data_IF_046561879871
#
_entry.id   IF_046561879871
#
_cell.length_a   1.000
_cell.length_b   1.000
_cell.length_c   1.000
_cell.angle_alpha   90.00
_cell.angle_beta   90.00
_cell.angle_gamma   90.00
#
_symmetry.space_group_name_H-M   'P 1'
#
loop_
_entity.id
_entity.type
_entity.pdbx_description
1 polymer ?
#
# COMPACT_ATOMS: atom_id res chain seq x y z
N UNK A 1 -17.08 -5.45 12.40
CA UNK A 1 -16.29 -4.02 12.32
C UNK A 1 -15.31 -3.61 10.96
N UNK A 2 -15.11 -2.72 9.98
CA UNK A 2 -14.23 -3.01 8.94
C UNK A 2 -12.95 -1.91 9.29
N UNK A 3 -12.02 -2.39 9.46
CA UNK A 3 -10.93 -1.80 9.35
C UNK A 3 -11.02 -1.05 8.30
N UNK A 4 -10.85 0.41 8.51
CA UNK A 4 -11.29 0.80 7.58
C UNK A 4 -9.59 1.01 6.05
N UNK A 5 -10.52 0.97 5.12
CA UNK A 5 -9.41 1.37 3.74
C UNK A 5 -9.28 2.94 4.07
N UNK A 6 -7.81 3.49 4.21
CA UNK A 6 -7.64 4.18 4.51
C UNK A 6 -6.55 4.86 3.12
N UNK A 7 -6.41 6.25 2.48
CA UNK A 7 -5.82 6.61 1.05
C UNK A 7 -4.44 6.30 1.42
N UNK A 8 -4.08 5.05 0.77
CA UNK A 8 -2.68 4.75 0.86
C UNK A 8 -1.81 4.01 1.91
N UNK A 9 -3.39 3.53 2.60
CA UNK A 9 -3.34 3.20 4.16
C UNK A 9 -4.09 2.50 4.46
N UNK A 10 -3.91 2.68 6.03
CA UNK A 10 -4.85 1.68 7.00
C UNK A 10 -4.31 2.24 8.20
N UNK A 11 -5.99 2.14 8.67
CA UNK A 11 -6.12 2.55 9.88
C UNK A 11 -6.72 1.82 10.88
N UNK A 12 -6.78 1.83 12.31
CA UNK A 12 -6.78 1.03 13.41
C UNK A 12 -8.73 1.12 13.65
N UNK A 13 -8.84 0.12 14.24
CA UNK A 13 -10.71 0.12 13.85
C UNK A 13 -11.14 0.97 14.57
N UNK A 14 -10.27 1.84 15.70
CA UNK A 14 -10.96 2.90 15.61
C UNK A 14 -10.63 4.23 15.58
N UNK A 15 -10.03 4.01 14.66
CA UNK A 15 -9.54 4.97 13.83
C UNK A 15 -8.62 6.30 14.65
N UNK A 16 -7.83 5.63 15.72
CA UNK A 16 -6.97 6.54 16.49
C UNK A 16 -5.65 6.41 16.13
N UNK A 17 -5.14 5.80 15.13
CA UNK A 17 -3.81 5.90 14.22
C UNK A 17 -4.04 5.56 12.84
N UNK A 18 -3.62 6.36 11.84
CA UNK A 18 -3.18 5.42 10.71
C UNK A 18 -2.11 5.19 10.21
N UNK A 19 -1.44 4.34 9.56
CA UNK A 19 -0.54 4.05 8.74
C UNK A 19 -0.83 3.70 7.10
N UNK A 20 0.18 5.41 6.42
CA UNK A 20 0.42 5.37 5.36
C UNK A 20 1.56 4.97 4.73
N UNK A 21 1.92 5.34 3.40
CA UNK A 21 2.68 5.24 2.91
C UNK A 21 3.39 6.43 1.83
N UNK A 22 4.58 6.92 1.87
CA UNK A 22 4.78 7.38 0.03
C UNK A 22 5.17 6.55 -0.76
N UNK A 23 5.97 7.20 -2.13
CA UNK A 23 5.65 6.73 -3.34
C UNK A 23 7.17 5.98 -3.08
N UNK A 24 8.06 6.11 -2.14
CA UNK A 24 9.09 5.33 -1.82
C UNK A 24 9.04 3.70 -1.13
N UNK A 25 7.57 3.54 -0.31
CA UNK A 25 6.94 2.97 0.65
C UNK A 25 8.15 3.17 2.44
N UNK A 26 7.81 4.27 2.33
CA UNK A 26 8.59 4.70 3.71
C UNK A 26 6.93 4.85 4.09
N UNK A 27 6.85 4.12 5.58
CA UNK A 27 5.80 4.12 6.12
C UNK A 27 5.27 5.27 7.22
N UNK A 28 4.08 5.95 7.32
CA UNK A 28 4.48 7.15 7.83
C UNK A 28 3.05 6.86 8.97
N UNK A 29 3.21 6.69 10.23
CA UNK A 29 2.23 7.11 11.26
C UNK A 29 1.71 7.69 12.08
N UNK A 30 0.65 8.68 11.68
CA UNK A 30 -0.13 9.17 12.02
C UNK A 30 -1.29 9.55 13.23
N UNK A 31 -2.03 9.93 14.00
CA UNK A 31 -3.50 10.74 13.86
C UNK A 31 -3.97 11.27 12.95
N UNK A 32 -4.93 10.41 12.57
CA UNK A 32 -5.70 11.06 11.28
C UNK A 32 -7.24 12.00 11.93
N UNK A 33 -7.10 12.90 13.30
CA UNK A 33 -7.54 13.80 13.49
C UNK A 33 -6.61 14.99 13.51
N UNK A 34 -5.95 14.48 13.87
CA UNK A 34 -4.94 15.53 14.20
C UNK A 34 -3.46 15.93 13.26
N UNK A 35 -3.09 15.14 12.21
CA UNK A 35 -2.49 14.92 11.22
C UNK A 35 -0.99 14.78 12.13
N UNK A 36 -0.69 14.49 13.23
CA UNK A 36 0.25 14.43 14.33
C UNK A 36 1.02 13.07 13.57
N UNK A 37 2.23 13.09 13.26
CA UNK A 37 3.09 12.02 12.97
C UNK A 37 3.89 11.86 14.28
N UNK A 38 3.68 10.35 14.12
CA UNK A 38 4.08 9.55 15.17
C UNK A 38 5.58 9.26 15.08
N UNK A 39 5.39 8.46 13.80
CA UNK A 39 6.90 7.98 13.53
C UNK A 39 6.98 7.63 11.97
N UNK A 40 8.08 7.51 11.27
CA UNK A 40 8.71 6.90 9.89
C UNK A 40 9.61 6.38 9.41
N UNK A 41 9.28 5.28 8.55
CA UNK A 41 9.91 3.90 9.08
C UNK A 41 9.88 3.33 7.73
N UNK A 42 11.07 2.71 7.30
CA UNK A 42 11.66 1.80 6.34
C UNK A 42 11.64 2.73 4.93
N UNK A 43 11.74 1.38 3.78
CA UNK A 43 11.24 1.71 2.58
C UNK A 43 10.82 0.32 1.95
N UNK A 44 10.17 0.52 0.38
CA UNK A 44 9.52 -0.56 -0.23
C UNK A 44 8.48 -1.33 0.45
N UNK A 45 7.87 -0.58 1.40
CA UNK A 45 6.92 -1.15 2.10
C UNK A 45 5.15 -0.61 1.93
N UNK A 46 4.51 -1.52 1.49
CA UNK A 46 3.08 -1.21 1.71
C UNK A 46 2.29 -1.69 2.74
N UNK A 47 1.31 -0.81 3.57
CA UNK A 47 1.04 -1.27 4.79
C UNK A 47 -0.77 -2.28 4.83
N UNK A 48 -0.59 -2.93 5.06
CA UNK A 48 -2.12 -3.86 5.07
C UNK A 48 -2.92 -4.23 5.91
N UNK A 49 -2.58 -4.37 7.13
CA UNK A 49 -3.40 -4.00 8.27
C UNK A 49 -2.85 -2.93 9.01
N UNK A 50 -3.51 -2.60 10.49
CA UNK A 50 -3.19 -2.21 11.69
C UNK A 50 -3.98 -3.23 13.01
N UNK A 51 -3.26 -4.02 13.52
CA UNK A 51 -4.38 -4.82 14.54
C UNK A 51 -3.76 -4.88 15.61
N UNK A 52 -3.81 -5.07 16.78
CA UNK A 52 -3.30 -5.16 18.00
C UNK A 52 -2.09 -5.31 18.18
N UNK A 53 -1.70 -3.41 17.93
CA UNK A 53 -0.88 -3.27 18.28
C UNK A 53 0.59 -3.15 16.72
N UNK A 54 0.31 -4.38 16.28
CA UNK A 54 1.14 -4.44 15.35
C UNK A 54 0.48 -3.69 13.66
N UNK A 55 1.74 -3.51 12.87
CA UNK A 55 1.49 -2.65 11.91
C UNK A 55 1.91 -4.06 10.65
N UNK A 56 0.86 -4.82 9.95
CA UNK A 56 0.84 -5.96 8.78
C UNK A 56 1.40 -5.44 7.88
N UNK A 57 2.50 -5.39 7.23
CA UNK A 57 3.00 -4.93 6.39
C UNK A 57 3.47 -5.66 5.28
N UNK A 58 3.70 -5.99 3.75
CA UNK A 58 4.72 -6.54 2.44
C UNK A 58 5.61 -5.12 1.98
N UNK A 59 6.78 -5.97 2.34
CA UNK A 59 8.42 -5.15 1.21
C UNK A 59 8.14 -5.99 0.56
N UNK A 60 8.32 -5.11 -0.76
CA UNK A 60 9.23 -4.73 -2.31
C UNK A 60 10.56 -4.00 -2.57
N UNK A 61 11.45 -4.45 -2.31
CA UNK A 61 12.94 -3.69 -2.45
C UNK A 61 12.78 -2.81 -3.90
N UNK A 62 12.54 -3.25 -5.05
CA UNK A 62 12.26 -3.21 -6.48
C UNK A 62 10.91 -2.99 -6.63
N UNK A 63 9.94 -2.45 -6.92
CA UNK A 63 8.99 -2.52 -7.16
C UNK A 63 8.16 -2.23 -9.01
N UNK A 64 7.80 -3.07 -9.09
CA UNK A 64 7.36 -3.59 -10.59
C UNK A 64 7.94 -4.19 -11.41
N UNK A 65 9.29 -4.67 -10.96
CA UNK A 65 10.53 -5.98 -11.77
C UNK A 65 9.50 -6.85 -11.90
N UNK A 66 10.23 -7.72 -12.42
CA UNK A 66 9.75 -9.62 -12.32
C UNK A 66 10.76 -9.70 -11.69
N UNK A 67 9.76 -11.13 -11.08
CA UNK A 67 10.17 -11.96 -9.94
C UNK A 67 11.01 -11.03 -8.75
N UNK A 68 10.82 -9.93 -8.15
CA UNK A 68 11.12 -8.85 -7.17
C UNK A 68 10.09 -10.03 -6.22
N UNK A 69 11.19 -10.42 -4.69
CA UNK A 69 10.64 -10.57 -3.36
C UNK A 69 9.23 -10.20 -2.97
N UNK A 70 8.29 -10.80 -2.60
CA UNK A 70 7.30 -10.19 -1.48
C UNK A 70 7.46 -10.53 -0.20
N UNK A 71 7.82 -9.91 0.58
CA UNK A 71 8.07 -10.31 1.97
C UNK A 71 7.05 -9.88 3.28
N UNK A 72 6.70 -10.37 4.28
CA UNK A 72 5.75 -9.82 4.71
C UNK A 72 6.52 -9.41 6.21
N UNK A 73 6.04 -7.95 6.87
CA UNK A 73 7.24 -7.95 7.85
C UNK A 73 6.27 -7.28 8.80
N UNK A 74 6.13 -6.95 10.16
CA UNK A 74 5.54 -6.99 11.31
C UNK A 74 6.51 -5.99 11.86
N UNK A 75 6.22 -4.64 12.18
CA UNK A 75 6.54 -3.49 12.83
C UNK A 75 5.84 -3.56 13.84
N UNK A 76 6.38 -2.66 14.82
CA UNK A 76 5.25 -2.43 16.21
C UNK A 76 4.80 -0.89 16.39
N UNK A 77 3.43 -1.04 16.19
CA UNK A 77 2.30 0.49 16.04
C UNK A 77 3.16 1.74 16.44
N UNK A 78 3.68 1.46 17.92
CA UNK A 78 3.99 2.96 18.61
C UNK A 78 5.22 3.22 18.07
N UNK A 79 6.57 2.53 17.63
CA UNK A 79 7.17 2.99 16.97
C UNK A 79 8.08 2.55 15.90
N UNK A 80 7.24 1.96 15.48
CA UNK A 80 7.65 1.12 13.51
C UNK A 80 8.72 0.72 13.70
N UNK A 81 9.63 -0.14 14.57
CA UNK A 81 10.31 -0.94 14.70
C UNK A 81 9.63 -2.18 14.01
N UNK A 82 10.82 -3.06 12.84
CA UNK A 82 10.62 -3.76 12.91
C UNK A 82 10.58 -5.25 13.30
N UNK A 83 9.93 -5.85 13.79
CA UNK A 83 9.51 -6.86 14.44
C UNK A 83 10.10 -8.02 14.68
N UNK A 84 9.58 -8.56 13.24
CA UNK A 84 9.81 -9.99 12.34
C UNK A 84 10.04 -10.12 11.08
N UNK A 85 10.08 -10.52 10.20
CA UNK A 85 9.83 -11.07 8.57
C UNK A 85 9.94 -11.77 8.41
N UNK A 86 9.02 -12.53 7.26
CA UNK A 86 8.81 -13.76 6.65
C UNK A 86 10.13 -13.81 5.80
N UNK A 87 9.70 -15.77 5.55
CA UNK A 87 10.76 -15.93 3.92
C UNK A 87 10.14 -15.52 2.96
N UNK A 88 10.14 -15.00 1.78
CA UNK A 88 9.63 -14.81 0.82
C UNK A 88 8.47 -15.24 0.00
N UNK A 89 7.16 -14.69 -0.04
CA UNK A 89 6.22 -15.74 -0.25
C UNK A 89 6.50 -15.86 -1.97
N UNK A 90 6.18 -17.12 -2.02
CA UNK A 90 6.43 -17.69 -3.65
C UNK A 90 5.30 -16.95 -4.91
N UNK A 91 5.79 -16.23 -5.60
CA UNK A 91 5.64 -15.89 -6.90
C UNK A 91 6.03 -15.95 -7.59
N UNK A 92 5.03 -16.07 -9.09
CA UNK A 92 5.60 -16.56 -10.48
C UNK A 92 6.62 -15.75 -10.44
N UNK A 93 7.72 -16.07 -11.19
CA UNK A 93 8.99 -15.56 -11.54
C UNK A 93 8.16 -13.86 -12.64
N UNK A 94 7.18 -14.10 -13.32
CA UNK A 94 6.65 -13.38 -14.34
C UNK A 94 5.89 -11.82 -13.36
N UNK A 95 5.18 -12.17 -12.06
CA UNK A 95 4.49 -11.38 -11.31
C UNK A 95 5.51 -10.17 -10.75
N UNK A 96 4.74 -8.67 -10.66
CA UNK A 96 5.68 -7.90 -10.71
C UNK A 96 5.31 -7.25 -9.46
N UNK A 97 4.92 -7.42 -8.13
CA UNK A 97 4.31 -6.72 -6.95
C UNK A 97 4.89 -5.11 -7.25
N UNK A 98 3.84 -4.61 -6.45
CA UNK A 98 3.86 -2.88 -6.69
C UNK A 98 3.26 -2.82 -5.31
N UNK A 99 3.47 -1.56 -4.92
CA UNK A 99 3.74 -0.61 -3.71
C UNK A 99 1.78 0.06 -3.69
N UNK A 100 1.24 -0.41 -4.70
CA UNK A 100 -0.29 0.05 -4.40
C UNK A 100 -0.51 -0.73 -6.08
N UNK A 101 -2.30 -0.98 -5.66
CA UNK A 101 -2.72 -1.51 -6.40
C UNK A 101 -3.27 -1.28 -8.18
N UNK A 102 -2.51 -2.17 -8.69
CA UNK A 102 -2.59 -1.79 -10.28
C UNK A 102 -2.57 -2.87 -10.94
N UNK A 103 -3.45 -2.74 -12.32
CA UNK A 103 -3.99 -3.77 -13.69
C UNK A 103 -3.12 -5.24 -13.04
N UNK A 104 -1.69 -4.86 -13.14
CA UNK A 104 -0.94 -6.29 -13.22
C UNK A 104 -0.48 -6.40 -11.86
N UNK A 105 -0.82 -6.40 -10.56
CA UNK A 105 -1.10 -6.65 -9.43
C UNK A 105 -1.75 -6.00 -8.53
N UNK A 106 -2.42 -6.60 -7.58
CA UNK A 106 -3.60 -6.15 -6.58
C UNK A 106 -3.15 -7.17 -5.20
N UNK A 107 -3.41 -6.49 -4.20
CA UNK A 107 -2.75 -7.28 -2.88
C UNK A 107 -3.92 -6.59 -2.27
N UNK A 108 -5.23 -7.40 -1.03
CA UNK A 108 -6.26 -7.33 -0.60
C UNK A 108 -5.67 -7.92 0.82
N UNK A 109 -6.36 -7.52 1.83
CA UNK A 109 -5.80 -7.38 3.34
C UNK A 109 -7.04 -7.69 4.16
N UNK A 110 -7.67 -8.90 5.04
CA UNK A 110 -8.51 -8.89 5.55
C UNK A 110 -7.90 -8.88 6.92
N UNK A 111 -8.23 -8.17 8.04
CA UNK A 111 -7.63 -8.44 9.29
C UNK A 111 -8.71 -8.94 10.08
N UNK A 112 -8.44 -9.87 10.82
CA UNK A 112 -9.00 -10.63 12.11
C UNK A 112 -8.42 -9.87 12.94
N UNK A 113 -9.05 -10.42 14.10
CA UNK A 113 -8.41 -10.32 16.16
C UNK A 113 -6.72 -10.44 16.15
N UNK A 114 -6.39 -11.43 15.65
CA UNK A 114 -4.85 -12.03 15.76
C UNK A 114 -4.11 -12.49 14.45
N UNK A 115 -5.27 -12.26 13.41
CA UNK A 115 -4.46 -12.73 12.36
C UNK A 115 -4.96 -12.19 11.36
N UNK A 116 -3.81 -12.00 9.93
CA UNK A 116 -4.42 -10.69 8.54
C UNK A 116 -4.34 -12.24 7.98
N UNK A 117 -5.31 -12.18 6.62
CA UNK A 117 -5.20 -12.51 5.39
C UNK A 117 -4.64 -11.50 4.19
N UNK A 118 -4.11 -12.27 3.30
CA UNK A 118 -3.59 -10.86 2.56
C UNK A 118 -3.95 -12.27 1.47
N UNK A 119 -4.37 -11.34 0.26
CA UNK A 119 -4.73 -12.22 -0.95
C UNK A 119 -4.18 -11.36 -2.10
N UNK A 120 -3.45 -12.07 -2.57
CA UNK A 120 -2.74 -11.35 -4.08
C UNK A 120 -3.48 -11.96 -5.36
N UNK A 121 -3.36 -11.18 -6.67
CA UNK A 121 -3.76 -11.26 -8.09
C UNK A 121 -2.18 -11.13 -8.64
N UNK A 122 -1.49 -11.58 -9.33
CA UNK A 122 -0.85 -11.25 -10.35
C UNK A 122 -1.15 -11.30 -11.71
N UNK A 123 -0.57 -10.46 -12.95
CA UNK A 123 -1.43 -10.37 -13.96
C UNK A 123 -0.10 -10.00 -14.95
N UNK A 124 -0.12 -10.19 -16.07
CA UNK A 124 0.65 -10.06 -17.19
C UNK A 124 0.32 -10.14 -18.36
N UNK A 125 0.28 -9.13 -19.14
CA UNK A 125 0.03 -9.25 -20.91
C UNK A 125 0.71 -8.37 -21.35
N UNK A 126 0.59 -8.55 -22.90
CA UNK A 126 1.02 -7.66 -24.20
C UNK A 126 1.21 -6.37 -24.00
N UNK A 127 2.61 -5.70 -23.74
CA UNK A 127 2.64 -4.10 -23.88
C UNK A 127 3.54 -3.67 -24.86
N UNK A 128 3.32 -4.17 -26.02
CA UNK A 128 3.89 -3.57 -27.03
C UNK A 128 3.08 -2.64 -27.84
N UNK A 129 3.80 -1.67 -28.99
CA UNK A 129 3.10 -0.85 -29.59
C UNK A 129 2.46 -1.30 -31.06
N UNK A 130 3.13 -2.61 -31.54
CA UNK A 130 2.13 -3.06 -32.72
C UNK A 130 1.20 -4.16 -31.65
N UNK A 131 0.21 -4.39 -32.61
CA UNK A 131 -1.06 -5.08 -32.51
C UNK A 131 -0.41 -6.53 -32.91
N UNK A 132 -0.73 -7.30 -31.53
CA UNK A 132 0.03 -8.70 -31.69
C UNK A 132 -1.06 -9.71 -32.55
N UNK A 133 -1.13 -11.06 -33.02
CA UNK A 133 -1.88 -11.73 -33.41
C UNK A 133 -2.79 -12.16 -32.15
N UNK A 134 -3.86 -12.65 -32.40
CA UNK A 134 -4.83 -13.04 -30.98
C UNK A 134 -3.36 -14.47 -30.65
N UNK A 135 -2.96 -14.97 -31.17
CA UNK A 135 -2.63 -16.44 -30.02
C UNK A 135 -1.28 -16.33 -29.25
N UNK A 136 -0.53 -14.53 -30.18
CA UNK A 136 0.01 -14.31 -29.29
C UNK A 136 -0.08 -13.52 -27.96
N UNK A 137 -1.65 -12.56 -28.23
CA UNK A 137 -2.16 -12.38 -26.82
C UNK A 137 -2.56 -13.61 -26.08
N UNK A 138 -3.02 -14.07 -26.42
CA UNK A 138 -3.25 -15.58 -25.38
C UNK A 138 -2.32 -16.34 -24.81
N UNK A 139 -1.29 -16.43 -25.68
CA UNK A 139 0.35 -16.55 -25.22
C UNK A 139 0.98 -15.88 -24.08
N UNK A 140 0.58 -14.47 -24.06
CA UNK A 140 0.92 -13.67 -23.57
C UNK A 140 0.52 -13.14 -22.22
N UNK A 141 -0.35 -13.64 -21.52
CA UNK A 141 -1.59 -13.33 -21.13
C UNK A 141 -1.57 -14.42 -19.73
N UNK A 142 -0.63 -14.05 -18.39
CA UNK A 142 -0.76 -15.02 -17.55
C UNK A 142 -1.57 -14.94 -16.30
N UNK A 143 -2.54 -15.05 -15.77
CA UNK A 143 -2.46 -14.68 -14.42
C UNK A 143 -2.62 -15.53 -12.95
N UNK A 144 -2.27 -15.26 -12.11
CA UNK A 144 -1.90 -16.24 -10.91
C UNK A 144 -2.49 -15.84 -9.60
N UNK A 145 -3.09 -16.24 -8.56
CA UNK A 145 -3.46 -15.63 -7.69
C UNK A 145 -2.75 -16.73 -6.05
N UNK A 146 -2.74 -15.79 -4.95
CA UNK A 146 -2.38 -16.83 -3.95
C UNK A 146 -2.63 -16.24 -2.39
N UNK A 147 -3.04 -16.69 -1.38
CA UNK A 147 -3.57 -16.15 -0.09
C UNK A 147 -2.40 -16.72 0.84
N UNK A 148 -2.32 -15.77 1.99
CA UNK A 148 -1.51 -16.28 2.81
C UNK A 148 -2.09 -15.78 4.12
N UNK A 149 -1.77 -16.67 5.48
CA UNK A 149 -2.75 -16.20 6.77
C UNK A 149 -0.93 -15.67 7.36
N UNK A 150 -1.42 -14.83 7.60
CA UNK A 150 -0.40 -14.05 8.75
C UNK A 150 -1.08 -14.52 10.49
N UNK A 151 -0.42 -15.17 11.22
CA UNK A 151 -0.79 -15.25 12.74
C UNK A 151 0.23 -14.85 13.21
N UNK A 152 -0.81 -13.65 14.21
CA UNK A 152 -0.13 -12.89 15.14
C UNK A 152 0.19 -13.57 16.72
N UNK A 153 -0.62 -14.59 16.90
CA UNK A 153 -0.43 -15.69 18.02
C UNK A 153 0.72 -15.99 18.31
N UNK A 154 1.31 -15.56 19.48
CA UNK A 154 2.60 -16.38 19.94
C UNK A 154 3.42 -15.75 18.75
N UNK A 155 5.00 -16.73 18.60
CA UNK A 155 6.06 -16.47 17.49
C UNK A 155 4.87 -16.22 16.19
N UNK A 156 5.12 -15.05 15.53
CA UNK A 156 4.82 -14.95 13.88
C UNK A 156 4.91 -15.76 13.02
N UNK A 157 4.04 -16.06 12.13
CA UNK A 157 4.34 -16.94 11.22
C UNK A 157 3.04 -17.06 9.92
N UNK A 158 3.59 -17.01 9.24
CA UNK A 158 2.99 -16.94 7.51
C UNK A 158 2.44 -18.42 7.01
N UNK A 159 1.39 -18.48 7.04
CA UNK A 159 0.93 -20.10 6.38
C UNK A 159 0.10 -20.04 4.63
N UNK A 160 0.38 -20.63 3.83
CA UNK A 160 -0.12 -20.61 3.01
C UNK A 160 -1.89 -21.16 2.85
N UNK A 161 -2.42 -20.05 2.22
CA UNK A 161 -4.18 -20.40 1.72
C UNK A 161 -4.34 -21.56 0.83
N UNK A 162 -5.67 -22.33 0.86
CA UNK A 162 -5.63 -22.48 -0.86
C UNK A 162 -6.45 -21.13 -1.73
N UNK A 163 -6.12 -21.79 -2.99
CA UNK A 163 -6.45 -20.57 -3.79
C UNK A 163 -7.64 -20.12 -3.75
N UNK A 164 -8.33 -19.15 -3.43
CA UNK A 164 -9.50 -18.49 -3.22
C UNK A 164 -10.13 -18.38 -4.51
N UNK A 165 -11.35 -18.81 -4.78
CA UNK A 165 -12.19 -18.78 -6.33
C UNK A 165 -12.14 -17.08 -6.05
N UNK A 166 -12.45 -16.57 -7.63
CA UNK A 166 -11.97 -15.34 -7.87
C UNK A 166 -13.34 -14.97 -7.42
N UNK A 167 -12.60 -13.45 -7.17
CA UNK A 167 -13.25 -12.71 -6.32
C UNK A 167 -14.01 -11.91 -7.57
N UNK A 168 -15.18 -11.49 -7.36
CA UNK A 168 -16.34 -10.37 -8.16
C UNK A 168 -15.33 -9.06 -8.43
N UNK A 169 -15.43 -9.47 -9.54
CA UNK A 169 -14.38 -7.62 -9.71
C UNK A 169 -15.20 -6.53 -9.37
N UNK A 170 -14.53 -6.26 -8.38
CA UNK A 170 -14.67 -4.62 -7.61
C UNK A 170 -14.63 -3.94 -7.79
N UNK A 171 -15.03 -3.03 -9.09
CA UNK A 171 -14.17 -2.07 -9.93
C UNK A 171 -13.90 -0.90 -9.05
N UNK A 172 -14.04 -0.71 -7.64
CA UNK A 172 -13.91 0.02 -6.93
C UNK A 172 -12.74 0.18 -5.95
N UNK A 173 -11.90 1.45 -6.93
CA UNK A 173 -10.59 1.63 -6.87
C UNK A 173 -10.47 2.38 -5.19
N UNK A 174 -9.20 2.14 -4.33
CA UNK A 174 -8.89 2.68 -3.48
C UNK A 174 -9.61 3.94 -3.13
N UNK A 175 -10.24 4.15 -1.71
CA UNK A 175 -11.19 5.22 -1.84
C UNK A 175 -10.01 6.72 -1.83
N UNK A 176 -10.21 7.52 -2.50
CA UNK A 176 -9.60 8.45 -2.51
C UNK A 176 -9.57 9.68 -0.90
N UNK A 177 -10.79 9.27 -0.50
CA UNK A 177 -11.02 10.14 0.65
C UNK A 177 -12.14 9.34 1.93
N UNK A 178 -11.90 8.77 3.27
CA UNK A 178 -12.44 8.32 3.94
C UNK A 178 -12.79 9.40 5.27
N UNK A 179 -13.94 9.16 6.28
CA UNK A 179 -14.71 9.87 6.92
C UNK A 179 -13.82 9.50 8.34
N UNK A 180 -13.11 10.19 9.39
CA UNK A 180 -12.78 10.51 10.95
C UNK A 180 -13.34 11.35 12.03
N UNK A 181 -14.38 11.07 11.93
CA UNK A 181 -15.17 11.84 13.14
C UNK A 181 -15.53 12.94 12.08
N UNK A 182 -15.70 14.32 12.62
CA UNK A 182 -16.02 15.49 11.56
C UNK A 182 -15.50 15.71 10.74
N UNK A 183 -14.04 15.05 10.29
CA UNK A 183 -13.27 15.46 9.45
C UNK A 183 -13.53 14.15 7.97
N UNK A 184 -13.12 15.05 7.02
CA UNK A 184 -12.76 14.06 5.32
C UNK A 184 -11.40 14.33 5.44
N UNK A 185 -10.84 13.01 5.58
CA UNK A 185 -9.01 12.89 5.53
C UNK A 185 -9.31 12.02 3.92
N UNK A 186 -8.46 13.04 3.24
CA UNK A 186 -7.86 12.52 1.35
C UNK A 186 -6.49 13.20 0.64
N UNK A 187 -6.30 11.98 0.30
CA UNK A 187 -5.15 12.50 -0.63
C UNK A 187 -5.34 14.07 -1.48
N UNK A 188 -4.78 14.84 -1.55
CA UNK A 188 -4.82 16.01 -2.71
C UNK A 188 -2.63 16.04 -2.96
N UNK A 189 -3.39 17.36 -4.18
CA UNK A 189 -1.95 17.07 -4.97
C UNK A 189 -1.84 19.01 -4.55
N UNK A 190 -0.25 19.31 -4.02
CA UNK A 190 -0.72 20.64 -3.21
C UNK A 190 0.64 21.04 -4.89
N UNK A 191 0.41 22.32 -4.95
CA UNK A 191 1.94 23.04 -5.74
C UNK A 191 3.08 23.10 -4.78
N UNK A 192 3.78 23.12 -4.63
CA UNK A 192 5.08 23.88 -3.75
C UNK A 192 6.12 24.48 -4.60
N UNK A 193 7.18 25.43 -4.52
CA UNK A 193 8.07 25.85 -4.97
C UNK A 193 9.33 25.08 -5.81
N UNK A 194 9.31 23.86 -5.46
CA UNK A 194 10.00 23.11 -5.29
C UNK A 194 9.75 21.99 -6.49
N UNK A 195 8.05 22.15 -7.12
CA UNK A 195 7.01 21.48 -7.77
C UNK A 195 5.86 20.87 -7.42
N UNK A 196 5.76 19.66 -7.45
CA UNK A 196 3.94 19.07 -6.51
C UNK A 196 4.27 17.94 -5.66
N UNK A 197 3.41 18.24 -4.28
CA UNK A 197 3.80 17.53 -3.11
C UNK A 197 2.59 17.17 -3.33
N UNK A 198 2.42 15.71 -2.70
CA UNK A 198 1.49 14.71 -2.40
C UNK A 198 0.99 14.79 -0.98
N UNK A 199 0.24 15.30 -0.31
CA UNK A 199 -0.06 14.99 0.91
C UNK A 199 -1.55 14.85 1.01
N UNK A 200 -1.55 14.32 2.72
CA UNK A 200 -2.68 13.79 3.27
C UNK A 200 -3.15 14.82 3.92
N UNK A 201 -4.67 15.60 3.92
CA UNK A 201 -5.23 16.30 4.25
C UNK A 201 -6.43 16.18 4.95
N UNK A 202 -6.93 16.28 6.74
CA UNK A 202 -7.98 16.44 7.24
C UNK A 202 -8.87 17.93 6.65
N UNK A 203 -10.02 17.65 6.18
CA UNK A 203 -11.09 18.64 6.04
C UNK A 203 -12.14 18.69 6.88
N UNK A 204 -13.07 19.75 7.29
CA UNK A 204 -14.18 19.84 7.70
C UNK A 204 -14.87 20.63 6.84
N UNK A 205 -16.15 19.51 6.66
CA UNK A 205 -17.09 20.46 5.63
C UNK A 205 -17.98 21.23 6.04
N UNK A 206 -18.31 22.58 5.74
CA UNK A 206 -18.36 22.58 4.15
C UNK A 206 -17.22 23.18 3.51
N UNK A 207 -15.99 23.51 4.75
CA UNK A 207 -14.96 24.14 4.54
C UNK A 207 -13.68 23.34 3.79
N UNK A 208 -13.64 23.83 2.26
CA UNK A 208 -12.63 23.01 1.74
C UNK A 208 -10.80 23.92 2.69
N UNK A 209 -11.19 24.39 3.40
CA UNK A 209 -10.12 24.65 4.12
C UNK A 209 -9.24 23.24 5.23
N UNK A 210 -7.61 22.94 4.98
CA UNK A 210 -7.37 21.95 5.65
C UNK A 210 -7.13 22.63 7.14
N UNK A 211 -7.72 21.77 7.93
CA UNK A 211 -7.89 21.45 9.57
C UNK A 211 -6.14 21.48 9.59
N UNK A 212 -5.42 20.31 8.98
CA UNK A 212 -4.33 20.01 8.68
C UNK A 212 -3.90 19.31 7.66
N UNK A 213 -2.60 18.73 7.35
CA UNK A 213 -1.67 18.50 6.21
C UNK A 213 -0.87 18.09 6.62
N UNK A 214 -0.06 16.77 5.78
CA UNK A 214 0.90 15.74 6.19
C UNK A 214 1.34 15.72 4.43
N UNK A 215 2.80 16.09 4.49
CA UNK A 215 3.68 15.61 3.29
C UNK A 215 4.16 14.42 3.31
N UNK A 216 3.29 13.98 2.15
CA UNK A 216 4.12 12.24 2.02
C UNK A 216 5.00 12.26 0.81
N UNK A 217 4.65 13.10 -0.20
CA UNK A 217 5.68 13.14 -1.29
C UNK A 217 5.99 14.76 -1.18
N UNK A 218 7.21 14.46 -1.82
CA UNK A 218 8.35 16.12 -2.02
C UNK A 218 8.76 15.95 -4.17
N UNK A 219 7.75 16.75 -4.28
CA UNK A 219 9.23 16.23 -5.56
C UNK A 219 10.09 16.57 -5.58
N UNK A 220 10.34 15.36 -6.42
CA UNK A 220 12.11 15.65 -6.74
C UNK A 220 12.84 16.74 -6.85
N UNK A 221 13.69 17.65 -6.44
CA UNK A 221 13.88 18.90 -6.64
C UNK A 221 14.46 18.96 -7.79
N UNK A 222 14.41 20.07 -8.46
CA UNK A 222 14.57 20.10 -10.26
C UNK A 222 15.92 19.63 -10.51
N UNK A 223 16.05 19.29 -11.60
CA UNK A 223 17.61 19.21 -11.96
C UNK A 223 18.64 20.05 -12.26
N UNK A 224 19.23 20.07 -11.57
CA UNK A 224 20.28 21.42 -11.91
C UNK A 224 20.52 21.50 -13.48
N UNK A 225 20.27 22.84 -14.23
CA UNK A 225 20.76 22.74 -15.34
C UNK A 225 21.86 22.14 -15.97
N UNK A 226 22.40 21.76 -16.85
CA UNK A 226 23.10 20.87 -17.51
C UNK A 226 24.72 22.18 -17.47
N UNK A 227 25.41 21.72 -16.84
CA UNK A 227 26.49 23.25 -17.11
C UNK A 227 27.21 23.30 -18.56
N UNK A 228 27.02 24.65 -19.19
CA UNK A 228 27.56 24.88 -20.11
C UNK A 228 29.09 24.46 -20.88
N UNK A 229 29.16 23.87 -21.51
CA UNK A 229 30.90 23.95 -21.85
C UNK A 229 31.21 25.03 -22.05
#
# INVERSE_FOLDING_TARGET
MVTGEFPRGVADAQGARAVVHDRRGTLVALDPRTGRVAWRAGRGLRPCALVAGTVVAVRIDAPGEPGEPLVVVLLDADDGVQRWASEPLALPPWARPALHDTDAFTLDAEPGHDQVVLRWTARSGYRGGAAPGPDRVAAATHEARGAVRVDLRGPPSVTPLPEPPPAPETGEGPPSAVRVGDLTVELAVRPDPSGVAVVLRGTRPPADTPVWEVVLDEAPPPRAPPLRP
#
